data_IF_625549880990
#
_entry.id   IF_625549880990
#
_cell.length_a   1.000
_cell.length_b   1.000
_cell.length_c   1.000
_cell.angle_alpha   90.00
_cell.angle_beta   90.00
_cell.angle_gamma   90.00
#
_symmetry.space_group_name_H-M   'P 1'
#
loop_
_entity.id
_entity.type
_entity.pdbx_description
1 polymer ?
#
# COMPACT_ATOMS: atom_id res chain seq x y z
N UNK A 1 -45.25 10.53 -68.96
CA UNK A 1 -44.75 10.69 -67.63
C UNK A 1 -43.54 9.59 -67.55
N UNK A 2 -42.51 9.95 -67.45
CA UNK A 2 -41.11 9.35 -68.10
C UNK A 2 -40.62 8.64 -66.73
N UNK A 3 -39.92 7.69 -67.07
CA UNK A 3 -39.42 6.38 -66.27
C UNK A 3 -38.10 6.77 -66.43
N UNK A 4 -36.68 7.15 -65.28
CA UNK A 4 -35.65 6.93 -65.40
C UNK A 4 -35.38 5.90 -64.96
N UNK A 5 -34.64 5.10 -65.67
CA UNK A 5 -33.24 3.86 -64.83
C UNK A 5 -32.10 4.50 -64.41
N UNK A 6 -31.67 4.01 -63.18
CA UNK A 6 -29.98 4.47 -63.16
C UNK A 6 -28.99 3.49 -63.73
N UNK A 7 -28.29 4.43 -63.91
CA UNK A 7 -26.92 3.76 -65.07
C UNK A 7 -26.14 3.42 -63.89
N UNK A 8 -25.57 2.45 -63.95
CA UNK A 8 -23.95 1.16 -63.23
C UNK A 8 -22.69 2.08 -63.57
N UNK A 9 -22.65 2.28 -62.45
CA UNK A 9 -20.93 2.56 -62.62
C UNK A 9 -20.46 1.68 -62.03
N UNK A 10 -19.30 1.33 -63.00
CA UNK A 10 -17.93 0.51 -63.01
C UNK A 10 -17.31 1.26 -62.47
N UNK A 11 -16.54 0.65 -61.43
CA UNK A 11 -15.27 1.01 -60.62
C UNK A 11 -14.43 -0.04 -60.54
N UNK A 12 -13.40 -0.05 -61.52
CA UNK A 12 -12.37 -0.79 -61.31
C UNK A 12 -11.41 -0.61 -59.93
N UNK A 13 -11.23 -1.96 -59.42
CA UNK A 13 -10.29 -2.69 -58.71
C UNK A 13 -8.84 -2.04 -58.80
N UNK A 14 -7.75 -1.45 -57.87
CA UNK A 14 -6.49 -1.47 -58.36
C UNK A 14 -6.03 -2.89 -57.33
N UNK A 15 -5.07 -3.39 -58.74
CA UNK A 15 -4.57 -4.96 -58.37
C UNK A 15 -2.86 -4.51 -57.58
N UNK A 16 -3.12 -4.59 -56.46
CA UNK A 16 -1.66 -4.38 -55.90
C UNK A 16 -0.75 -5.67 -55.54
N UNK A 17 0.11 -5.40 -56.71
CA UNK A 17 1.51 -6.34 -56.67
C UNK A 17 1.97 -6.16 -55.56
N UNK A 18 2.17 -7.24 -54.14
CA UNK A 18 3.11 -7.14 -53.14
C UNK A 18 4.44 -8.14 -53.71
N UNK A 19 5.49 -7.46 -54.00
CA UNK A 19 6.50 -7.68 -54.86
C UNK A 19 7.50 -8.62 -53.31
N UNK A 20 7.50 -9.74 -53.23
CA UNK A 20 8.49 -10.31 -52.36
C UNK A 20 10.05 -10.09 -52.30
N UNK A 21 10.83 -9.23 -51.74
CA UNK A 21 11.96 -9.35 -51.61
C UNK A 21 12.77 -8.33 -50.41
N UNK A 22 13.11 -9.26 -49.47
CA UNK A 22 14.56 -9.07 -48.97
C UNK A 22 14.38 -9.92 -48.17
N UNK A 23 15.60 -10.94 -48.48
CA UNK A 23 16.57 -11.83 -47.48
C UNK A 23 17.71 -11.17 -47.36
N UNK A 24 18.15 -10.82 -46.88
CA UNK A 24 19.80 -10.30 -46.42
C UNK A 24 20.08 -11.39 -45.12
N UNK A 25 20.86 -12.37 -45.50
CA UNK A 25 22.26 -12.58 -46.09
C UNK A 25 23.04 -12.09 -44.01
N UNK A 26 22.71 -12.77 -43.61
CA UNK A 26 23.69 -12.87 -42.10
C UNK A 26 24.73 -13.74 -43.05
N UNK A 27 25.70 -13.14 -43.40
CA UNK A 27 27.33 -13.67 -43.11
C UNK A 27 28.31 -14.19 -42.13
N UNK A 28 28.22 -15.42 -42.18
CA UNK A 28 29.25 -16.28 -41.23
C UNK A 28 30.83 -15.67 -41.39
N UNK A 29 30.93 -15.54 -40.44
CA UNK A 29 32.68 -14.95 -40.28
C UNK A 29 33.13 -15.92 -39.18
N UNK A 30 33.48 -16.89 -39.70
CA UNK A 30 34.15 -17.64 -39.35
C UNK A 30 36.12 -17.12 -39.63
N UNK A 31 36.78 -16.85 -37.57
CA UNK A 31 37.79 -16.56 -37.75
C UNK A 31 38.38 -17.97 -37.19
N UNK A 32 39.18 -18.48 -38.01
CA UNK A 32 40.25 -18.98 -37.30
C UNK A 32 41.48 -18.66 -36.43
N UNK A 33 41.68 -18.65 -35.24
CA UNK A 33 43.15 -18.32 -34.92
C UNK A 33 43.47 -19.23 -33.14
N UNK A 34 44.10 -20.10 -34.11
CA UNK A 34 45.01 -20.82 -32.73
C UNK A 34 46.05 -20.31 -32.41
N UNK A 35 46.34 -20.57 -30.90
CA UNK A 35 47.50 -20.06 -30.08
C UNK A 35 47.25 -18.38 -29.48
N UNK A 36 46.71 -18.52 -28.38
CA UNK A 36 46.93 -17.44 -27.40
C UNK A 36 47.20 -17.92 -26.16
N UNK A 37 48.08 -18.21 -25.29
CA UNK A 37 48.17 -19.05 -24.30
C UNK A 37 48.03 -17.80 -23.47
N UNK A 38 47.05 -18.31 -22.43
CA UNK A 38 46.46 -18.73 -20.82
C UNK A 38 46.91 -17.13 -20.19
N UNK A 39 46.20 -16.27 -20.47
CA UNK A 39 45.59 -15.21 -19.76
C UNK A 39 44.74 -15.61 -18.38
N UNK A 40 45.70 -15.80 -17.22
CA UNK A 40 44.72 -16.30 -16.19
C UNK A 40 44.39 -14.89 -15.50
N UNK A 41 43.19 -14.52 -16.41
CA UNK A 41 42.53 -13.32 -15.25
C UNK A 41 41.67 -13.66 -13.96
N UNK A 42 42.15 -13.49 -12.78
CA UNK A 42 41.91 -14.21 -11.60
C UNK A 42 40.78 -13.24 -11.32
N UNK A 43 39.22 -13.70 -12.11
CA UNK A 43 38.11 -12.95 -11.13
C UNK A 43 38.56 -12.87 -9.88
N UNK A 44 38.24 -11.88 -9.25
CA UNK A 44 38.10 -11.80 -7.69
C UNK A 44 36.90 -12.45 -7.37
N UNK A 45 36.52 -13.25 -6.12
CA UNK A 45 35.39 -14.24 -5.64
C UNK A 45 34.34 -13.21 -5.67
N UNK A 46 33.25 -13.12 -6.02
CA UNK A 46 32.17 -12.46 -5.77
C UNK A 46 31.71 -12.12 -4.39
N UNK A 47 32.19 -13.18 -3.57
CA UNK A 47 31.65 -12.71 -2.26
C UNK A 47 32.38 -11.61 -1.55
N UNK A 48 33.28 -11.06 -1.79
CA UNK A 48 34.08 -9.68 -1.22
C UNK A 48 33.60 -8.62 -1.32
N UNK A 49 32.97 -8.09 -2.32
CA UNK A 49 32.11 -6.91 -3.18
C UNK A 49 31.17 -7.02 -2.66
N UNK A 50 30.05 -7.70 -1.68
CA UNK A 50 29.03 -7.86 -1.23
C UNK A 50 29.00 -7.65 0.69
N UNK A 51 29.80 -7.90 0.78
CA UNK A 51 30.25 -7.56 2.39
C UNK A 51 30.81 -6.22 2.76
N UNK A 52 30.38 -4.67 1.99
CA UNK A 52 31.21 -3.49 2.21
C UNK A 52 30.13 -2.29 2.42
N UNK A 53 29.03 -2.52 1.51
CA UNK A 53 28.01 -2.14 2.02
C UNK A 53 27.34 -2.03 3.68
N UNK A 54 27.70 -1.36 4.33
CA UNK A 54 27.67 -1.55 5.92
C UNK A 54 26.39 -1.50 6.15
N UNK A 55 25.95 -2.32 7.16
CA UNK A 55 24.51 -2.22 8.37
C UNK A 55 24.64 -1.57 9.19
N UNK A 56 25.23 0.11 8.46
CA UNK A 56 25.62 1.12 10.19
C UNK A 56 24.22 1.52 10.26
N UNK A 57 23.05 0.63 10.79
CA UNK A 57 21.67 0.84 11.18
C UNK A 57 22.10 1.55 12.48
N UNK A 58 22.97 2.10 12.65
CA UNK A 58 22.77 3.27 13.78
C UNK A 58 21.81 4.17 13.57
N UNK A 59 20.58 4.00 14.44
CA UNK A 59 19.33 4.99 14.42
C UNK A 59 19.80 6.20 14.44
N UNK A 60 20.99 6.97 15.11
CA UNK A 60 21.69 7.82 14.95
C UNK A 60 22.50 8.51 13.85
N UNK A 61 22.41 8.25 12.79
CA UNK A 61 23.25 9.00 11.39
C UNK A 61 22.33 8.80 10.16
N UNK A 62 21.46 9.01 9.85
CA UNK A 62 20.72 9.02 8.42
C UNK A 62 20.74 10.78 8.09
N UNK A 63 21.06 10.84 6.94
CA UNK A 63 21.96 11.91 7.02
C UNK A 63 20.65 13.16 6.47
N UNK A 64 20.31 14.54 7.03
CA UNK A 64 19.82 15.15 6.35
C UNK A 64 19.64 15.89 5.03
N UNK A 65 18.91 15.66 3.89
CA UNK A 65 19.20 16.43 2.91
C UNK A 65 19.58 18.00 3.16
N UNK A 66 20.55 18.81 1.89
CA UNK A 66 21.43 20.13 2.24
C UNK A 66 20.71 21.01 2.14
N UNK A 67 18.86 21.23 1.92
CA UNK A 67 17.99 22.22 2.05
C UNK A 67 17.69 21.91 3.96
N UNK A 68 17.28 20.61 4.29
CA UNK A 68 16.58 20.96 5.55
C UNK A 68 18.19 20.96 6.79
N UNK A 69 19.25 20.73 6.32
CA UNK A 69 20.45 20.56 6.68
C UNK A 69 20.50 22.16 6.98
N UNK A 70 20.84 23.29 6.26
CA UNK A 70 20.73 24.28 6.00
C UNK A 70 20.31 25.24 6.78
N UNK A 71 18.72 24.94 6.64
CA UNK A 71 17.29 25.34 7.81
C UNK A 71 17.61 24.75 8.86
N UNK A 72 18.27 23.74 9.36
CA UNK A 72 17.81 22.92 10.72
C UNK A 72 16.84 22.72 11.17
N UNK A 73 15.85 22.06 9.79
CA UNK A 73 14.36 21.85 9.65
C UNK A 73 14.50 19.97 10.17
N UNK A 74 13.46 19.53 10.42
CA UNK A 74 13.08 17.78 10.95
C UNK A 74 13.09 17.25 9.25
N UNK A 75 14.02 16.91 9.17
CA UNK A 75 14.25 15.86 7.52
C UNK A 75 13.20 14.24 7.62
N UNK A 76 12.37 13.89 7.00
CA UNK A 76 11.88 12.45 7.14
C UNK A 76 13.00 11.71 6.69
N UNK A 77 14.12 12.49 5.37
CA UNK A 77 14.81 11.59 4.81
C UNK A 77 14.20 11.00 3.86
N UNK A 78 13.14 10.73 3.50
CA UNK A 78 12.30 9.86 2.15
C UNK A 78 13.61 10.15 0.87
N UNK A 79 13.69 9.17 0.47
CA UNK A 79 14.57 9.55 -1.21
C UNK A 79 13.41 9.42 -2.35
N UNK A 80 13.61 10.13 -3.65
CA UNK A 80 14.50 10.99 -3.65
C UNK A 80 13.95 12.09 -2.96
N UNK A 81 13.08 12.71 -2.56
CA UNK A 81 12.76 14.22 -1.81
C UNK A 81 12.24 13.89 -0.79
N UNK A 82 12.80 14.80 0.40
CA UNK A 82 11.90 14.57 1.63
C UNK A 82 10.36 15.63 1.50
N UNK A 83 9.91 15.20 2.65
CA UNK A 83 8.50 15.30 2.64
C UNK A 83 8.77 16.69 2.66
N UNK A 84 8.98 17.30 3.46
CA UNK A 84 9.61 18.57 3.96
C UNK A 84 9.78 19.62 2.43
N UNK A 85 11.18 19.13 1.25
CA UNK A 85 11.41 19.90 0.30
C UNK A 85 10.25 19.47 -0.89
N UNK A 86 9.39 18.33 -0.98
CA UNK A 86 8.54 17.94 -1.89
C UNK A 86 7.72 19.09 -1.73
N UNK A 87 7.15 20.08 -0.80
CA UNK A 87 6.18 21.69 -1.05
C UNK A 87 6.92 22.41 -1.29
N UNK A 88 8.55 22.55 -1.45
CA UNK A 88 9.16 23.43 -2.17
C UNK A 88 10.02 23.45 -3.32
N UNK A 89 8.86 23.88 -4.39
CA UNK A 89 9.60 23.21 -5.69
C UNK A 89 10.46 24.19 -6.12
N UNK A 90 11.06 25.38 -5.60
CA UNK A 90 12.35 26.04 -5.76
C UNK A 90 13.79 25.27 -5.74
N UNK A 91 13.02 23.83 -4.74
CA UNK A 91 14.54 23.51 -3.87
C UNK A 91 14.93 22.19 -4.12
N UNK A 92 15.72 21.96 -4.95
CA UNK A 92 16.82 20.82 -4.65
C UNK A 92 16.74 19.91 -3.52
N UNK A 93 16.47 18.74 -3.35
CA UNK A 93 16.20 17.70 -2.18
C UNK A 93 17.78 16.94 -2.44
N UNK A 94 18.76 17.27 -2.63
CA UNK A 94 20.15 16.93 -2.58
C UNK A 94 20.85 16.41 -1.20
N UNK A 95 21.24 14.78 -1.21
CA UNK A 95 22.17 14.53 0.04
C UNK A 95 23.40 14.51 0.06
N UNK A 96 24.00 15.29 -0.49
CA UNK A 96 25.70 15.64 -0.06
C UNK A 96 26.37 14.91 1.07
N UNK A 97 26.75 14.07 0.92
CA UNK A 97 27.46 12.98 2.18
C UNK A 97 28.34 13.84 2.28
N UNK A 98 27.99 14.11 3.83
CA UNK A 98 28.85 15.03 4.65
C UNK A 98 30.21 13.91 4.27
N UNK A 99 31.64 14.45 3.73
CA UNK A 99 32.94 13.89 4.08
C UNK A 99 33.20 13.38 5.73
N UNK A 100 33.23 12.23 5.80
CA UNK A 100 33.10 11.28 7.36
C UNK A 100 33.72 12.78 7.59
N UNK A 101 33.53 12.87 8.97
CA UNK A 101 34.22 13.91 9.76
C UNK A 101 35.49 13.06 9.98
N UNK A 102 36.63 13.58 9.07
CA UNK A 102 38.17 12.67 9.09
C UNK A 102 38.43 12.96 10.65
N UNK A 103 38.13 13.36 11.66
CA UNK A 103 38.34 13.83 12.94
C UNK A 103 37.24 13.12 13.86
N UNK A 104 36.50 12.21 14.08
CA UNK A 104 35.30 11.39 14.83
C UNK A 104 36.63 10.12 15.10
N UNK A 105 37.60 10.22 16.08
CA UNK A 105 38.47 9.12 16.41
C UNK A 105 39.72 9.91 16.41
N UNK A 106 40.12 10.74 16.09
CA UNK A 106 41.41 11.27 16.03
C UNK A 106 41.25 12.07 17.37
N UNK A 107 42.36 12.21 18.79
CA UNK A 107 42.73 12.42 19.75
C UNK A 107 43.02 13.71 19.78
N UNK A 108 43.00 14.71 20.55
CA UNK A 108 42.96 16.13 20.95
C UNK A 108 44.92 16.41 20.20
N UNK A 109 45.65 16.98 19.44
CA UNK A 109 47.11 16.78 19.74
C UNK A 109 47.48 17.30 21.25
N UNK A 110 48.42 16.98 21.05
CA UNK A 110 49.01 16.91 22.96
C UNK A 110 49.12 18.57 23.37
N UNK A 111 49.32 19.35 22.50
CA UNK A 111 49.72 20.87 23.24
C UNK A 111 48.02 21.36 23.12
N UNK A 112 46.98 21.29 22.08
CA UNK A 112 45.85 22.13 22.83
C UNK A 112 44.81 20.60 23.53
N UNK A 113 45.38 19.58 23.94
CA UNK A 113 44.94 18.64 25.38
C UNK A 113 46.01 19.29 26.86
N UNK A 114 46.79 19.53 26.68
CA UNK A 114 48.05 20.37 27.46
C UNK A 114 47.15 21.60 28.19
N UNK A 115 46.70 22.55 27.17
CA UNK A 115 46.08 24.06 27.12
C UNK A 115 44.78 24.15 27.18
N UNK A 116 43.93 22.66 27.34
CA UNK A 116 42.57 22.18 27.34
C UNK A 116 41.97 23.14 26.49
N UNK A 117 42.54 23.25 24.93
CA UNK A 117 42.22 24.18 23.86
C UNK A 117 41.24 23.36 22.72
N UNK A 118 40.11 23.97 22.21
CA UNK A 118 39.83 22.88 20.65
C UNK A 118 40.48 23.08 19.45
N UNK A 119 41.07 21.61 19.83
CA UNK A 119 41.58 20.77 18.58
C UNK A 119 40.94 20.90 17.16
N UNK A 120 40.92 21.39 16.11
CA UNK A 120 39.89 20.88 15.39
C UNK A 120 40.20 19.96 14.28
N UNK A 121 42.01 19.50 15.23
CA UNK A 121 42.14 18.06 14.26
C UNK A 121 42.69 17.93 13.26
N UNK A 122 43.42 18.99 12.27
CA UNK A 122 43.88 18.86 11.06
C UNK A 122 44.85 18.36 11.50
N UNK A 123 45.81 17.66 10.27
CA UNK A 123 46.90 17.25 10.22
C UNK A 123 47.63 17.74 8.75
N UNK A 124 49.06 18.26 8.96
CA UNK A 124 49.68 17.32 10.10
C UNK A 124 49.52 18.32 11.09
N UNK A 125 48.77 20.04 11.34
CA UNK A 125 49.51 20.35 12.39
C UNK A 125 47.59 21.54 12.31
N UNK A 126 47.08 21.37 13.96
CA UNK A 126 45.73 22.39 14.00
C UNK A 126 45.93 23.33 13.76
N UNK A 127 44.55 24.30 13.65
CA UNK A 127 45.21 25.37 13.00
C UNK A 127 44.83 26.37 14.65
N UNK A 128 44.71 25.80 15.75
CA UNK A 128 45.58 26.41 17.12
C UNK A 128 46.34 26.83 17.18
N UNK A 129 47.10 25.29 17.07
CA UNK A 129 48.48 25.37 17.25
C UNK A 129 49.80 26.29 16.00
N UNK A 130 49.04 26.44 15.00
CA UNK A 130 49.30 26.90 13.47
C UNK A 130 49.03 28.36 13.63
N UNK A 131 48.12 29.25 14.58
CA UNK A 131 47.95 30.32 15.15
C UNK A 131 49.04 30.28 16.66
N UNK A 132 49.34 29.94 17.02
CA UNK A 132 50.00 29.79 18.36
C UNK A 132 51.70 29.76 18.10
N UNK A 133 52.55 29.82 16.99
CA UNK A 133 53.96 29.53 16.30
C UNK A 133 54.35 28.79 17.08
N UNK A 134 53.98 27.51 16.85
CA UNK A 134 54.40 26.01 16.58
C UNK A 134 54.90 25.14 18.24
N UNK A 135 55.69 26.47 19.17
CA UNK A 135 56.03 25.84 20.50
C UNK A 135 55.07 25.36 21.67
N UNK A 136 54.88 24.34 21.82
CA UNK A 136 55.08 22.76 21.10
C UNK A 136 54.93 22.49 19.56
N UNK A 137 55.00 21.41 19.47
CA UNK A 137 54.85 20.86 18.20
C UNK A 137 53.78 20.22 18.43
N UNK A 138 52.80 20.29 17.12
CA UNK A 138 51.39 19.44 17.29
C UNK A 138 51.50 18.13 16.83
N UNK A 139 51.64 17.36 18.01
CA UNK A 139 51.72 16.05 17.51
C UNK A 139 50.63 15.60 18.26
N UNK A 140 49.93 14.25 17.46
CA UNK A 140 48.86 13.74 17.69
C UNK A 140 49.22 12.16 18.32
N UNK A 141 49.26 11.96 19.91
CA UNK A 141 49.63 10.89 20.39
C UNK A 141 48.57 9.60 19.97
N UNK A 142 49.33 8.77 19.22
CA UNK A 142 48.50 7.20 18.32
C UNK A 142 48.06 6.72 20.17
N UNK A 143 46.65 6.59 19.93
CA UNK A 143 46.11 5.86 20.68
C UNK A 143 46.53 4.45 21.41
N UNK A 144 47.43 4.69 22.66
CA UNK A 144 47.89 3.38 22.48
C UNK A 144 46.75 2.40 23.69
N UNK A 145 46.09 1.68 22.43
CA UNK A 145 44.93 0.75 22.86
C UNK A 145 45.84 -0.23 24.05
N UNK A 146 44.91 0.02 24.82
CA UNK A 146 45.20 -0.76 26.66
C UNK A 146 44.61 -1.86 26.08
N UNK A 147 45.37 -3.01 25.82
CA UNK A 147 45.42 -4.85 25.21
C UNK A 147 45.30 -5.09 26.96
N UNK A 148 43.75 -5.50 27.04
CA UNK A 148 43.28 -5.43 28.52
C UNK A 148 44.19 -7.14 28.75
N UNK A 149 44.87 -7.22 28.09
CA UNK A 149 45.90 -8.44 29.00
C UNK A 149 47.24 -8.73 29.76
N UNK A 150 47.36 -7.63 30.52
CA UNK A 150 48.34 -7.52 31.58
C UNK A 150 47.36 -7.38 32.95
N UNK A 151 46.65 -7.56 33.03
CA UNK A 151 46.51 -7.69 34.68
C UNK A 151 46.16 -8.86 35.53
N UNK A 152 46.46 -10.37 34.62
CA UNK A 152 46.45 -11.37 34.43
C UNK A 152 47.52 -12.09 34.79
N UNK A 153 48.81 -11.88 35.26
CA UNK A 153 50.07 -13.06 35.39
C UNK A 153 50.45 -12.51 36.65
N UNK A 154 50.95 -12.96 37.76
CA UNK A 154 51.39 -12.70 38.75
C UNK A 154 52.69 -13.97 39.16
N UNK A 155 53.76 -13.45 40.25
CA UNK A 155 54.53 -14.34 40.80
C UNK A 155 55.38 -13.32 41.23
N UNK A 156 55.83 -13.22 42.61
CA UNK A 156 56.55 -14.34 43.27
C UNK A 156 58.39 -13.69 43.42
N UNK A 157 59.28 -13.38 43.83
CA UNK A 157 59.05 -12.99 45.73
C UNK A 157 60.74 -11.80 45.46
N UNK A 158 60.89 -11.96 47.04
CA UNK A 158 62.14 -11.62 47.46
C UNK A 158 62.32 -10.23 48.37
N UNK A 159 62.18 -10.15 49.64
CA UNK A 159 63.44 -9.75 51.27
C UNK A 159 63.34 -8.25 50.65
N UNK A 160 62.70 -7.89 52.08
CA UNK A 160 63.51 -7.38 53.56
C UNK A 160 62.90 -6.51 54.32
N UNK A 161 62.27 -6.97 55.27
CA UNK A 161 62.38 -6.68 57.01
C UNK A 161 61.96 -5.39 57.30
N UNK A 162 62.31 -5.22 58.88
CA UNK A 162 60.83 -5.21 59.68
C UNK A 162 60.55 -3.84 60.37
N UNK A 163 59.45 -3.76 60.85
CA UNK A 163 58.96 -2.51 62.10
C UNK A 163 58.23 -1.35 61.80
N UNK A 164 57.56 -1.15 63.17
CA UNK A 164 56.78 0.20 63.72
C UNK A 164 55.19 0.02 63.19
N UNK A 165 54.93 -0.51 63.97
CA UNK A 165 53.42 0.02 64.68
C UNK A 165 52.86 1.33 64.37
N UNK A 166 51.58 1.42 64.02
CA UNK A 166 50.84 2.44 64.98
C UNK A 166 49.10 2.15 64.31
N UNK A 167 48.70 1.93 65.05
CA UNK A 167 47.10 1.87 65.04
C UNK A 167 46.66 3.20 65.04
N UNK A 168 45.63 3.85 65.15
CA UNK A 168 43.98 3.69 65.28
C UNK A 168 43.13 3.71 64.38
N UNK A 169 42.23 2.99 64.10
CA UNK A 169 40.95 2.95 64.31
C UNK A 169 40.40 3.95 63.22
N UNK A 170 39.10 3.30 62.42
CA UNK A 170 37.78 4.20 61.46
C UNK A 170 37.13 3.35 60.82
N UNK A 171 36.09 2.88 61.76
CA UNK A 171 34.77 2.43 61.42
C UNK A 171 33.76 2.27 59.90
N UNK A 172 33.36 1.53 59.40
CA UNK A 172 32.43 1.10 59.31
C UNK A 172 31.96 0.02 58.29
N UNK A 173 30.95 -0.69 59.22
CA UNK A 173 30.21 -2.12 58.14
C UNK A 173 29.24 -1.92 56.91
N UNK A 174 29.89 -2.73 56.36
CA UNK A 174 28.91 -3.02 54.73
C UNK A 174 27.52 -3.02 54.73
N UNK A 175 26.94 -3.03 53.41
CA UNK A 175 25.57 -4.01 53.26
C UNK A 175 25.29 -3.61 51.62
N UNK A 176 25.44 -4.92 50.61
CA UNK A 176 25.25 -5.18 49.51
C UNK A 176 23.73 -4.38 48.87
N UNK A 177 23.98 -3.58 47.71
CA UNK A 177 22.75 -3.31 46.88
C UNK A 177 22.53 -4.27 45.71
N UNK A 178 21.48 -4.88 45.34
CA UNK A 178 21.23 -5.58 44.53
C UNK A 178 20.99 -5.04 43.14
N UNK A 179 21.62 -5.72 41.97
CA UNK A 179 21.19 -5.01 40.42
C UNK A 179 19.59 -5.67 40.39
N UNK A 180 19.26 -4.17 40.00
CA UNK A 180 18.28 -4.01 39.14
C UNK A 180 18.06 -3.93 37.49
N UNK A 181 18.18 -4.51 36.58
CA UNK A 181 18.12 -4.32 35.01
C UNK A 181 16.75 -3.68 34.72
N UNK A 182 17.27 -2.63 33.72
CA UNK A 182 15.53 -2.13 33.17
C UNK A 182 15.11 -2.89 32.03
N UNK A 183 14.08 -3.14 31.95
CA UNK A 183 13.21 -3.43 30.77
C UNK A 183 13.38 -4.46 29.89
N UNK A 184 13.08 -5.53 29.40
CA UNK A 184 12.24 -6.07 28.52
C UNK A 184 10.93 -5.96 28.91
N UNK A 185 9.88 -5.15 27.63
CA UNK A 185 8.42 -5.57 27.58
C UNK A 185 8.19 -6.70 27.01
N UNK A 186 7.75 -7.69 27.54
CA UNK A 186 6.99 -8.46 27.09
C UNK A 186 5.52 -8.19 26.70
N UNK A 187 4.95 -8.34 25.53
CA UNK A 187 3.29 -8.56 24.96
C UNK A 187 2.74 -9.23 25.75
N UNK A 188 1.21 -8.38 26.90
CA UNK A 188 0.42 -9.21 26.83
C UNK A 188 -0.68 -9.44 25.96
N UNK A 189 -1.00 -10.46 25.83
CA UNK A 189 -3.09 -10.46 25.14
C UNK A 189 -3.60 -10.21 25.91
N UNK A 190 -4.92 -9.30 25.53
CA UNK A 190 -5.93 -9.09 25.88
C UNK A 190 -6.95 -10.18 25.90
N UNK A 191 -7.37 -9.88 27.44
CA UNK A 191 -8.73 -11.08 27.80
C UNK A 191 -9.72 -10.33 27.91
N UNK A 192 -10.78 -10.74 27.00
CA UNK A 192 -12.16 -10.73 26.47
C UNK A 192 -12.97 -9.97 27.90
N UNK A 193 -13.26 -9.10 28.45
CA UNK A 193 -14.17 -8.63 29.14
C UNK A 193 -15.44 -8.67 29.37
N UNK A 194 -16.56 -10.10 29.10
CA UNK A 194 -17.81 -10.00 29.09
C UNK A 194 -18.59 -9.33 30.19
N UNK A 195 -19.41 -8.05 30.00
CA UNK A 195 -19.89 -7.10 31.11
C UNK A 195 -21.46 -7.96 31.33
N UNK A 196 -21.46 -9.03 32.46
CA UNK A 196 -22.99 -9.33 32.92
C UNK A 196 -23.67 -7.91 33.14
N UNK A 197 -25.03 -8.43 32.30
CA UNK A 197 -26.29 -7.65 32.58
C UNK A 197 -26.67 -8.44 34.13
N UNK A 198 -27.86 -7.99 35.01
CA UNK A 198 -28.55 -8.31 36.36
C UNK A 198 -30.13 -8.90 35.28
N UNK A 199 -30.40 -10.01 35.80
CA UNK A 199 -32.10 -10.73 35.93
C UNK A 199 -32.71 -9.84 36.33
N UNK A 200 -33.86 -10.19 36.35
CA UNK A 200 -35.09 -9.74 36.29
C UNK A 200 -36.11 -10.51 35.52
N UNK A 201 -36.50 -11.37 36.96
CA UNK A 201 -38.00 -12.16 37.07
C UNK A 201 -38.65 -11.29 38.00
N UNK A 202 -40.49 -11.35 37.65
CA UNK A 202 -41.14 -12.40 37.32
C UNK A 202 -42.40 -11.58 37.71
N UNK A 203 -43.55 -11.26 36.93
CA UNK A 203 -44.55 -11.35 37.02
C UNK A 203 -45.69 -10.64 35.51
N UNK A 204 -46.34 -11.73 34.99
CA UNK A 204 -48.00 -11.40 34.75
C UNK A 204 -47.84 -12.85 33.93
N UNK A 205 -49.12 -13.61 34.98
CA UNK A 205 -49.96 -14.73 34.17
C UNK A 205 -51.24 -14.07 34.04
N UNK A 206 -51.78 -14.20 32.50
CA UNK A 206 -52.71 -14.43 32.31
C UNK A 206 -53.28 -15.15 30.58
N UNK A 207 -53.55 -16.49 30.90
CA UNK A 207 -54.40 -16.86 29.79
C UNK A 207 -55.55 -16.65 29.46
N UNK A 208 -56.02 -16.78 27.45
CA UNK A 208 -56.79 -17.01 27.46
C UNK A 208 -56.77 -17.54 25.65
N UNK A 209 -56.58 -18.91 25.54
CA UNK A 209 -57.96 -19.59 25.09
C UNK A 209 -58.51 -18.99 23.62
N UNK A 210 -57.69 -19.66 22.53
CA UNK A 210 -59.23 -19.54 21.41
C UNK A 210 -58.37 -20.63 20.32
N UNK A 211 -58.41 -21.81 20.83
CA UNK A 211 -58.78 -22.90 19.33
C UNK A 211 -59.69 -22.69 18.09
N UNK A 212 -59.54 -22.26 16.88
CA UNK A 212 -60.49 -22.86 16.17
C UNK A 212 -60.00 -23.07 15.07
N UNK A 213 -59.35 -24.35 14.60
CA UNK A 213 -59.54 -25.63 13.27
C UNK A 213 -60.68 -25.89 13.16
N UNK A 214 -61.05 -26.30 11.45
CA UNK A 214 -61.04 -27.26 11.17
C UNK A 214 -60.59 -27.85 9.75
N UNK A 215 -59.75 -29.04 9.94
CA UNK A 215 -59.24 -29.92 9.27
C UNK A 215 -60.21 -30.16 7.82
N UNK A 216 -59.86 -30.20 6.64
CA UNK A 216 -60.01 -31.52 5.71
C UNK A 216 -58.76 -31.35 4.82
N UNK A 217 -58.09 -32.28 4.72
CA UNK A 217 -57.94 -33.70 4.15
C UNK A 217 -58.20 -33.93 2.64
N UNK A 218 -57.36 -33.84 1.81
CA UNK A 218 -56.69 -35.31 0.83
C UNK A 218 -55.76 -35.26 0.08
N UNK A 219 -55.16 -36.09 0.00
CA UNK A 219 -54.54 -37.25 -1.36
C UNK A 219 -53.70 -36.23 -1.88
N UNK A 220 -52.33 -37.02 -2.31
CA UNK A 220 -52.17 -37.58 -3.25
C UNK A 220 -51.25 -37.31 -4.84
N UNK A 221 -50.44 -37.62 -4.99
CA UNK A 221 -49.61 -37.51 -6.12
C UNK A 221 -48.30 -36.65 -6.30
N UNK A 222 -47.44 -38.09 -6.65
CA UNK A 222 -45.98 -38.18 -6.66
C UNK A 222 -45.90 -38.47 -8.60
N UNK A 223 -45.79 -36.80 -9.06
CA UNK A 223 -45.27 -37.04 -10.53
C UNK A 223 -44.06 -36.49 -11.05
N UNK A 224 -43.09 -37.26 -11.12
CA UNK A 224 -41.99 -37.07 -12.08
C UNK A 224 -42.64 -36.10 -13.27
N UNK A 225 -41.84 -35.05 -13.80
CA UNK A 225 -41.69 -34.59 -15.02
C UNK A 225 -40.64 -33.64 -15.20
N UNK A 226 -39.74 -33.92 -15.99
CA UNK A 226 -39.05 -33.56 -17.35
C UNK A 226 -38.77 -32.44 -17.68
N UNK A 227 -37.81 -31.40 -17.96
CA UNK A 227 -36.83 -30.78 -18.66
C UNK A 227 -38.10 -30.11 -19.44
N UNK A 228 -38.51 -29.12 -19.72
CA UNK A 228 -38.42 -28.23 -20.91
C UNK A 228 -37.69 -26.85 -20.84
N UNK A 229 -37.41 -27.03 -21.74
CA UNK A 229 -35.92 -25.66 -22.46
C UNK A 229 -37.30 -24.75 -22.88
N UNK A 230 -36.98 -23.34 -22.42
CA UNK A 230 -37.66 -22.44 -22.77
C UNK A 230 -36.96 -21.43 -23.57
N UNK A 231 -36.84 -21.82 -24.90
CA UNK A 231 -36.52 -20.94 -25.79
C UNK A 231 -36.94 -19.70 -25.81
N UNK A 232 -36.27 -18.93 -25.02
CA UNK A 232 -36.50 -16.98 -24.99
C UNK A 232 -36.18 -16.91 -26.89
N UNK A 233 -37.61 -15.98 -27.40
CA UNK A 233 -37.02 -15.44 -28.65
C UNK A 233 -36.72 -14.16 -28.62
N UNK A 234 -35.25 -14.18 -29.49
CA UNK A 234 -34.98 -12.79 -30.04
C UNK A 234 -35.40 -11.57 -30.34
N UNK A 235 -36.37 -10.98 -28.99
CA UNK A 235 -37.08 -10.13 -30.16
C UNK A 235 -36.28 -8.43 -29.88
N UNK A 236 -35.69 -8.08 -30.76
CA UNK A 236 -35.25 -6.96 -31.14
C UNK A 236 -36.22 -5.36 -31.27
N UNK A 237 -35.58 -4.80 -29.89
CA UNK A 237 -36.04 -3.45 -29.96
C UNK A 237 -37.24 -2.77 -30.59
N UNK A 238 -38.14 -2.59 -29.18
CA UNK A 238 -38.82 -1.45 -28.68
C UNK A 238 -39.40 -1.26 -27.08
N UNK A 239 -38.93 -0.03 -26.22
CA UNK A 239 -38.32 -0.21 -25.14
C UNK A 239 -40.34 0.05 -24.33
N UNK A 240 -40.48 -0.94 -23.19
CA UNK A 240 -41.20 -0.27 -22.20
C UNK A 240 -40.80 -0.64 -21.10
N UNK A 241 -39.67 -0.22 -20.57
CA UNK A 241 -39.16 -1.01 -18.81
C UNK A 241 -39.99 -0.45 -17.98
N UNK A 242 -40.67 -1.36 -17.03
CA UNK A 242 -41.96 -1.34 -16.33
C UNK A 242 -40.15 -1.21 -15.07
N UNK A 243 -40.07 0.07 -14.64
CA UNK A 243 -39.24 0.48 -13.85
C UNK A 243 -40.21 0.78 -12.36
N UNK A 244 -40.24 -0.04 -11.68
CA UNK A 244 -40.71 -0.02 -10.37
C UNK A 244 -39.71 1.01 -9.73
N UNK A 245 -39.71 1.92 -9.57
CA UNK A 245 -39.17 3.04 -9.21
C UNK A 245 -39.85 3.86 -8.15
N UNK A 246 -39.70 3.45 -6.83
CA UNK A 246 -40.09 4.20 -6.08
C UNK A 246 -39.12 5.16 -6.00
N UNK A 247 -39.31 6.53 -6.00
CA UNK A 247 -37.96 7.49 -6.57
C UNK A 247 -37.33 7.85 -5.17
N UNK A 248 -37.71 7.09 -4.75
CA UNK A 248 -37.07 7.29 -2.70
C UNK A 248 -35.76 6.12 -2.50
N UNK A 249 -35.75 5.34 -3.38
CA UNK A 249 -34.57 4.39 -3.20
C UNK A 249 -34.12 4.37 -3.71
N UNK A 250 -32.24 4.28 -3.62
CA UNK A 250 -31.26 4.72 -4.61
C UNK A 250 -31.25 3.36 -5.96
N UNK A 251 -30.92 3.63 -6.69
CA UNK A 251 -30.95 2.59 -7.97
C UNK A 251 -29.07 2.69 -7.91
N UNK A 252 -28.87 1.51 -7.52
CA UNK A 252 -26.88 0.89 -7.72
C UNK A 252 -27.04 1.36 -9.03
N UNK A 253 -25.95 1.65 -9.80
CA UNK A 253 -25.04 1.60 -11.00
C UNK A 253 -24.89 0.57 -11.53
N UNK A 254 -25.32 0.43 -13.04
CA UNK A 254 -25.13 -0.94 -13.67
C UNK A 254 -25.07 -0.67 -14.99
N UNK A 255 -24.45 -1.71 -15.76
CA UNK A 255 -23.60 -1.74 -17.08
C UNK A 255 -23.60 -2.77 -17.06
N UNK A 256 -24.45 -3.21 -18.77
CA UNK A 256 -24.08 -4.79 -19.44
C UNK A 256 -22.75 -5.49 -19.52
N UNK A 257 -21.83 -4.36 -19.72
CA UNK A 257 -20.33 -5.06 -19.78
C UNK A 257 -19.01 -4.94 -18.97
N UNK A 258 -19.85 -4.40 -17.44
CA UNK A 258 -19.16 -4.38 -15.95
C UNK A 258 -20.13 -5.26 -15.00
N UNK A 259 -18.82 -5.86 -14.49
CA UNK A 259 -19.82 -6.52 -12.88
C UNK A 259 -19.92 -6.02 -12.05
N UNK A 260 -21.44 -6.30 -11.58
CA UNK A 260 -21.88 -5.15 -10.53
C UNK A 260 -21.41 -5.22 -9.30
N UNK A 261 -21.67 -4.45 -8.35
CA UNK A 261 -20.99 -4.90 -7.44
C UNK A 261 -21.82 -5.80 -6.55
N UNK A 262 -21.00 -6.15 -5.30
CA UNK A 262 -21.00 -7.57 -4.58
C UNK A 262 -23.12 -7.04 -4.37
N UNK A 263 -23.59 -8.17 -4.17
CA UNK A 263 -25.22 -8.27 -4.21
C UNK A 263 -25.47 -7.78 -2.69
N UNK A 264 -24.87 -8.14 -1.35
CA UNK A 264 -24.98 -7.80 -0.19
C UNK A 264 -24.85 -6.14 -0.07
N UNK A 265 -23.99 -5.62 -1.01
CA UNK A 265 -24.21 -3.46 -1.21
C UNK A 265 -25.08 -3.37 -2.21
N UNK A 266 -25.37 -4.23 -3.60
CA UNK A 266 -26.96 -3.61 -3.85
C UNK A 266 -27.78 -3.77 -3.03
N UNK A 267 -28.08 -5.10 -2.41
CA UNK A 267 -29.25 -4.94 -1.77
C UNK A 267 -29.45 -3.99 -0.67
N UNK A 268 -28.28 -3.78 0.25
CA UNK A 268 -28.32 -2.61 0.85
C UNK A 268 -29.24 -1.47 0.45
N UNK A 269 -28.26 -1.03 -0.96
CA UNK A 269 -28.55 0.43 -1.27
C UNK A 269 -30.17 0.60 -1.99
N UNK A 270 -30.15 -0.80 -2.28
CA UNK A 270 -31.77 -0.29 -2.78
C UNK A 270 -32.92 -0.10 -1.70
N UNK A 271 -32.66 -0.26 -0.06
CA UNK A 271 -33.02 -0.19 0.69
C UNK A 271 -33.02 1.62 1.50
N UNK A 272 -32.56 2.43 0.85
CA UNK A 272 -31.96 3.53 1.72
C UNK A 272 -32.70 4.51 0.57
N UNK A 273 -33.24 5.76 1.34
CA UNK A 273 -33.95 6.67 1.55
C UNK A 273 -32.56 7.94 0.66
N UNK A 274 -32.96 8.35 -0.34
CA UNK A 274 -31.93 9.57 -0.98
C UNK A 274 -31.85 10.88 -0.09
N UNK A 275 -33.03 10.89 0.28
CA UNK A 275 -33.55 12.42 0.87
C UNK A 275 -31.98 12.78 2.17
N UNK A 276 -31.68 11.69 2.53
CA UNK A 276 -30.86 11.72 3.56
C UNK A 276 -29.05 11.30 3.04
N UNK A 277 -28.81 11.46 2.05
CA UNK A 277 -27.50 11.28 1.27
C UNK A 277 -27.01 12.92 0.48
N UNK A 278 -25.99 13.28 0.06
CA UNK A 278 -25.36 13.74 -0.43
C UNK A 278 -25.74 13.82 -1.82
N UNK A 279 -25.85 14.90 -2.61
CA UNK A 279 -26.37 14.74 -4.24
C UNK A 279 -24.96 14.42 -4.35
N UNK A 280 -25.57 13.32 -5.58
CA UNK A 280 -24.82 12.57 -6.59
C UNK A 280 -24.44 13.41 -7.37
N UNK A 281 -24.35 14.20 -8.17
CA UNK A 281 -23.95 15.08 -8.72
C UNK A 281 -23.35 16.35 -8.62
N UNK A 282 -23.20 16.78 -7.50
CA UNK A 282 -22.74 17.49 -6.57
C UNK A 282 -21.23 16.97 -5.94
N UNK A 283 -21.38 15.27 -5.65
CA UNK A 283 -20.66 14.70 -5.28
C UNK A 283 -19.05 14.07 -6.55
N UNK A 284 -20.07 13.96 -7.52
CA UNK A 284 -19.27 13.90 -8.79
C UNK A 284 -18.37 14.51 -9.17
N UNK A 285 -19.05 15.80 -9.29
CA UNK A 285 -18.54 17.72 -9.94
C UNK A 285 -17.06 17.95 -8.91
N UNK A 286 -17.41 18.15 -7.14
CA UNK A 286 -16.47 18.06 -6.44
C UNK A 286 -15.40 16.48 -6.33
N UNK A 287 -15.61 15.40 -6.57
CA UNK A 287 -14.54 14.64 -7.29
C UNK A 287 -13.92 15.06 -8.16
N UNK A 288 -14.32 15.49 -9.34
CA UNK A 288 -13.56 15.62 -10.30
C UNK A 288 -13.00 17.34 -10.73
N UNK A 289 -13.13 18.07 -9.24
CA UNK A 289 -12.45 19.14 -9.25
C UNK A 289 -11.03 18.66 -8.11
N UNK A 290 -11.46 17.59 -6.96
CA UNK A 290 -10.19 17.15 -6.84
C UNK A 290 -9.24 15.77 -7.76
N UNK A 291 -10.08 15.46 -8.12
CA UNK A 291 -9.29 14.57 -9.37
C UNK A 291 -7.98 15.73 -10.02
N UNK A 292 -8.49 16.76 -10.69
CA UNK A 292 -7.80 17.77 -11.83
C UNK A 292 -6.87 18.62 -11.15
N UNK A 293 -6.79 18.69 -9.26
CA UNK A 293 -5.87 18.88 -8.53
C UNK A 293 -4.73 18.26 -8.04
N UNK A 294 -4.66 17.08 -8.35
CA UNK A 294 -3.77 15.62 -8.42
C UNK A 294 -2.41 16.12 -9.33
N UNK A 295 -1.50 15.47 -9.30
CA UNK A 295 -0.67 15.58 -10.03
C UNK A 295 -0.54 14.86 -11.07
N UNK A 296 -0.69 14.93 -12.61
CA UNK A 296 -0.91 14.23 -13.83
C UNK A 296 -0.72 12.85 -13.79
N UNK A 297 0.50 12.22 -12.98
CA UNK A 297 0.47 10.94 -12.69
C UNK A 297 0.18 10.66 -12.04
N UNK A 298 -0.81 10.78 -10.97
CA UNK A 298 -1.60 10.52 -10.13
C UNK A 298 -3.06 10.54 -10.57
N UNK A 299 -3.52 11.32 -11.42
CA UNK A 299 -4.50 11.98 -11.53
C UNK A 299 -5.16 10.72 -12.92
N UNK A 300 -3.85 10.22 -13.44
CA UNK A 300 -4.45 9.23 -14.71
C UNK A 300 -4.61 7.76 -14.21
N UNK A 301 -3.77 7.64 -13.22
CA UNK A 301 -4.42 5.95 -11.67
C UNK A 301 -5.08 6.32 -10.49
N UNK A 302 -5.70 7.34 -10.07
CA UNK A 302 -6.62 7.81 -8.92
C UNK A 302 -8.38 6.72 -9.26
N UNK A 303 -8.62 7.39 -10.82
CA UNK A 303 -9.94 7.10 -10.65
C UNK A 303 -10.15 6.94 -12.22
N UNK A 304 -10.56 5.29 -12.80
CA UNK A 304 -10.79 4.98 -13.96
C UNK A 304 -12.28 5.28 -14.67
N UNK A 305 -11.90 5.91 -15.98
CA UNK A 305 -13.55 5.61 -16.62
C UNK A 305 -13.73 4.72 -17.30
N UNK A 306 -15.16 4.50 -17.34
CA UNK A 306 -15.75 3.00 -18.24
C UNK A 306 -14.59 2.85 -19.35
N UNK A 307 -14.18 3.62 -19.95
CA UNK A 307 -13.36 3.31 -21.07
C UNK A 307 -12.20 3.23 -20.90
N UNK A 308 -11.67 3.89 -20.10
CA UNK A 308 -9.95 3.23 -19.52
C UNK A 308 -10.15 2.24 -18.77
N UNK A 309 -10.88 1.89 -17.88
CA UNK A 309 -10.99 0.88 -16.93
C UNK A 309 -11.19 -0.58 -18.29
N UNK A 310 -11.98 -0.59 -19.19
CA UNK A 310 -12.65 -1.32 -20.31
C UNK A 310 -11.29 -1.22 -21.14
N UNK A 311 -10.20 -0.30 -21.32
CA UNK A 311 -8.79 -0.64 -21.94
C UNK A 311 -7.95 -1.21 -21.29
N UNK A 312 -7.67 -1.30 -20.23
CA UNK A 312 -6.55 -1.96 -19.24
C UNK A 312 -6.98 -3.16 -19.32
N UNK A 313 -8.72 -3.64 -19.18
CA UNK A 313 -9.20 -5.12 -19.00
C UNK A 313 -9.08 -5.91 -20.41
N UNK A 314 -9.16 -5.29 -21.41
CA UNK A 314 -8.81 -6.08 -22.60
C UNK A 314 -7.06 -6.22 -23.17
N UNK A 315 -6.46 -5.10 -22.34
CA UNK A 315 -5.10 -4.93 -22.25
C UNK A 315 -4.47 -6.05 -21.80
N UNK A 316 -5.01 -6.73 -20.49
CA UNK A 316 -4.60 -7.70 -19.50
C UNK A 316 -5.01 -8.97 -20.09
N UNK A 317 -6.27 -8.95 -20.48
CA UNK A 317 -6.78 -10.33 -21.54
C UNK A 317 -6.32 -10.42 -22.67
N UNK A 318 -5.88 -9.66 -23.67
CA UNK A 318 -5.17 -9.59 -24.92
C UNK A 318 -3.70 -10.08 -24.83
N UNK A 319 -3.25 -9.83 -23.87
CA UNK A 319 -1.32 -9.18 -23.98
C UNK A 319 -1.27 -8.15 -24.89
N UNK A 320 -2.13 -7.33 -25.45
CA UNK A 320 -1.30 -6.64 -26.18
C UNK A 320 -1.71 -5.17 -25.18
N UNK A 321 -0.65 -3.77 -25.62
CA UNK A 321 -0.79 -2.97 -24.52
C UNK A 321 -1.41 -1.55 -25.39
N UNK A 322 -2.10 -2.11 -26.44
CA UNK A 322 -2.85 -0.63 -26.84
C UNK A 322 -3.55 -0.36 -26.44
N UNK A 323 -3.60 1.45 -27.14
CA UNK A 323 -4.97 2.31 -26.47
C UNK A 323 -4.27 2.76 -25.03
N UNK A 324 -3.18 1.97 -23.98
CA UNK A 324 -2.48 2.53 -22.82
C UNK A 324 -1.45 2.96 -22.70
N UNK A 325 -1.21 4.45 -21.97
CA UNK A 325 -0.34 5.12 -21.81
C UNK A 325 1.16 4.27 -21.39
N UNK A 326 1.96 4.56 -21.57
CA UNK A 326 3.45 3.70 -20.91
C UNK A 326 3.49 3.53 -19.25
N UNK A 327 2.82 5.27 -18.85
CA UNK A 327 2.77 5.26 -17.54
C UNK A 327 1.86 4.28 -16.70
N UNK A 328 0.73 4.68 -17.81
CA UNK A 328 -0.56 3.36 -17.48
C UNK A 328 -0.20 1.71 -17.23
N UNK A 329 0.85 1.42 -18.07
CA UNK A 329 1.11 0.13 -17.92
C UNK A 329 2.41 -0.39 -16.90
N UNK A 330 3.32 0.49 -16.43
CA UNK A 330 3.85 0.44 -15.36
C UNK A 330 3.20 0.20 -13.92
N UNK A 331 2.15 1.48 -13.86
CA UNK A 331 0.99 0.90 -12.88
C UNK A 331 0.43 -0.08 -13.13
N UNK A 332 0.24 -0.62 -13.90
CA UNK A 332 -0.71 -1.84 -13.95
C UNK A 332 0.46 -3.00 -13.68
N UNK A 333 1.15 -3.19 -14.27
CA UNK A 333 2.36 -4.11 -13.55
C UNK A 333 3.13 -4.19 -12.04
N UNK A 334 2.88 -2.82 -11.85
CA UNK A 334 3.76 -2.60 -10.56
C UNK A 334 2.44 -3.08 -9.32
N UNK A 335 1.10 -2.86 -9.64
CA UNK A 335 -0.16 -3.39 -8.69
C UNK A 335 -0.82 -4.56 -9.09
N UNK A 336 0.07 -5.49 -10.25
CA UNK A 336 0.11 -6.90 -10.53
C UNK A 336 -1.73 -6.68 -10.73
N UNK A 337 -2.40 -5.99 -11.51
CA UNK A 337 -3.66 -6.35 -12.28
C UNK A 337 -3.93 -7.67 -12.44
N UNK A 338 -5.18 -7.81 -12.54
CA UNK A 338 -5.28 -9.25 -13.17
C UNK A 338 -6.91 -8.92 -13.61
N UNK A 339 -7.39 -9.62 -14.28
CA UNK A 339 -8.81 -9.91 -14.93
C UNK A 339 -9.67 -10.53 -14.25
N UNK A 340 -11.00 -9.98 -13.60
CA UNK A 340 -11.55 -10.89 -12.66
C UNK A 340 -12.44 -11.49 -13.00
N UNK A 341 -12.88 -11.58 -14.57
CA UNK A 341 -13.95 -12.18 -15.59
C UNK A 341 -13.64 -12.33 -16.71
N UNK A 342 -13.95 -13.37 -16.93
CA UNK A 342 -13.67 -13.48 -18.75
C UNK A 342 -14.71 -13.16 -20.02
N UNK A 343 -15.79 -12.61 -19.43
CA UNK A 343 -17.22 -12.25 -20.07
C UNK A 343 -17.45 -10.48 -19.59
N UNK A 344 -17.23 -10.12 -18.56
CA UNK A 344 -17.47 -8.78 -18.23
C UNK A 344 -16.20 -8.24 -17.69
N UNK A 345 -16.01 -7.01 -17.88
CA UNK A 345 -15.07 -6.13 -16.90
C UNK A 345 -15.14 -5.96 -15.60
N UNK A 346 -13.60 -6.46 -15.18
CA UNK A 346 -13.35 -6.55 -14.34
C UNK A 346 -12.27 -6.75 -13.55
N UNK A 347 -11.44 -5.97 -12.81
CA UNK A 347 -10.10 -5.73 -11.97
C UNK A 347 -9.96 -5.88 -10.84
N UNK A 348 -9.18 -7.34 -10.78
CA UNK A 348 -8.68 -7.65 -9.22
C UNK A 348 -6.88 -7.40 -9.17
N UNK A 349 -6.89 -6.75 -7.91
CA UNK A 349 -5.93 -6.63 -7.52
C UNK A 349 -5.53 -7.75 -6.21
N UNK A 350 -4.15 -8.24 -6.70
CA UNK A 350 -3.74 -9.31 -5.35
C UNK A 350 -3.89 -8.31 -3.93
N UNK A 351 -4.18 -9.39 -2.95
CA UNK A 351 -4.49 -8.28 -1.68
C UNK A 351 -3.41 -9.02 -0.68
N UNK A 352 -2.47 -7.45 -0.51
CA UNK A 352 -1.35 -7.66 0.29
C UNK A 352 -1.87 -8.12 1.65
N UNK A 353 -2.30 -9.74 2.36
CA UNK A 353 -1.93 -9.57 3.42
C UNK A 353 -1.04 -9.85 4.12
N UNK A 354 -0.87 -9.51 5.21
CA UNK A 354 0.60 -9.60 6.75
C UNK A 354 0.92 -10.97 5.97
N UNK A 355 0.35 -12.15 5.36
CA UNK A 355 1.31 -13.22 5.23
C UNK A 355 2.35 -13.83 3.96
N UNK A 356 2.76 -14.87 3.85
CA UNK A 356 3.36 -14.74 2.76
C UNK A 356 2.85 -14.51 1.50
N UNK A 357 3.52 -13.88 0.68
CA UNK A 357 3.16 -13.60 -0.85
C UNK A 357 2.89 -14.89 -1.10
N UNK A 358 1.93 -14.71 -1.74
CA UNK A 358 1.33 -16.13 -2.74
C UNK A 358 2.08 -17.10 -3.85
N UNK A 359 2.25 -18.62 -3.52
CA UNK A 359 3.04 -18.73 -4.88
C UNK A 359 2.25 -18.34 -6.07
N UNK A 360 2.69 -18.00 -7.05
CA UNK A 360 2.49 -17.80 -9.19
C UNK A 360 1.26 -18.52 -9.23
N UNK A 361 1.41 -20.38 -9.11
CA UNK A 361 0.65 -21.31 -9.33
C UNK A 361 -0.82 -20.99 -8.40
N UNK A 362 -0.66 -20.76 -6.95
CA UNK A 362 -1.26 -20.40 -6.15
C UNK A 362 -2.37 -19.54 -6.16
N UNK A 363 -1.79 -18.49 -6.74
CA UNK A 363 -2.15 -17.47 -7.05
C UNK A 363 -3.57 -17.57 -8.78
N UNK A 364 -2.75 -18.26 -9.76
CA UNK A 364 -3.51 -18.32 -10.78
C UNK A 364 -4.80 -19.26 -10.79
N UNK A 365 -4.95 -20.75 -9.65
CA UNK A 365 -5.79 -21.00 -9.44
C UNK A 365 -6.26 -20.57 -8.72
N UNK A 366 -6.73 -20.06 -7.47
CA UNK A 366 -7.72 -18.76 -7.06
C UNK A 366 -8.26 -17.74 -7.52
N UNK A 367 -7.25 -17.38 -8.46
CA UNK A 367 -7.84 -16.30 -9.92
C UNK A 367 -9.14 -16.96 -10.80
N UNK A 368 -8.71 -18.52 -11.22
CA UNK A 368 -9.50 -19.05 -11.76
C UNK A 368 -10.98 -19.60 -11.34
N UNK A 369 -10.75 -19.88 -10.53
CA UNK A 369 -11.72 -20.39 -9.27
C UNK A 369 -12.83 -19.11 -8.91
N UNK A 370 -12.15 -18.07 -8.66
CA UNK A 370 -12.75 -16.48 -8.53
C UNK A 370 -13.59 -16.58 -10.16
N UNK A 371 -13.04 -16.01 -11.26
CA UNK A 371 -13.57 -15.84 -12.67
C UNK A 371 -14.51 -16.77 -12.92
N UNK A 372 -14.74 -18.24 -12.45
CA UNK A 372 -15.80 -19.07 -12.71
C UNK A 372 -16.64 -18.72 -11.97
N UNK A 373 -16.86 -18.43 -10.90
CA UNK A 373 -17.33 -17.93 -10.08
C UNK A 373 -18.41 -16.76 -10.47
N UNK A 374 -17.38 -15.87 -10.59
CA UNK A 374 -18.37 -14.39 -10.99
C UNK A 374 -18.88 -14.33 -13.12
N UNK A 375 -18.40 -15.29 -13.61
CA UNK A 375 -18.74 -15.33 -14.69
C UNK A 375 -20.33 -16.54 -14.85
N UNK A 376 -20.51 -17.34 -13.99
CA UNK A 376 -21.71 -17.92 -13.22
C UNK A 376 -22.76 -17.17 -12.76
N UNK A 377 -22.56 -15.70 -12.52
CA UNK A 377 -23.23 -14.65 -11.76
C UNK A 377 -23.71 -15.42 -10.47
N UNK A 378 -22.46 -15.99 -9.45
CA UNK A 378 -22.45 -16.67 -8.60
C UNK A 378 -21.87 -15.27 -7.26
N UNK A 379 -22.85 -14.32 -7.25
CA UNK A 379 -21.91 -12.97 -6.68
C UNK A 379 -21.85 -13.02 -5.29
N UNK A 380 -23.04 -14.13 -4.43
CA UNK A 380 -23.03 -14.54 -3.76
C UNK A 380 -22.19 -15.54 -2.52
N UNK A 381 -21.58 -14.07 -1.90
CA UNK A 381 -20.38 -14.86 -1.06
C UNK A 381 -21.01 -15.77 0.31
N UNK A 382 -21.39 -16.69 0.12
CA UNK A 382 -21.22 -17.95 1.10
C UNK A 382 -20.65 -17.34 2.25
N UNK A 383 -21.47 -17.01 3.57
CA UNK A 383 -21.13 -17.13 4.74
C UNK A 383 -19.81 -18.31 5.06
N UNK A 384 -18.87 -17.65 5.78
CA UNK A 384 -17.79 -18.51 5.98
C UNK A 384 -16.81 -18.64 4.95
N UNK A 385 -16.46 -18.09 3.51
CA UNK A 385 -15.61 -18.25 2.59
C UNK A 385 -14.49 -17.56 3.09
N UNK A 386 -13.38 -17.81 2.72
CA UNK A 386 -12.23 -17.52 3.28
C UNK A 386 -12.07 -16.11 3.16
N UNK A 387 -10.71 -15.44 3.32
CA UNK A 387 -10.96 -14.47 3.49
C UNK A 387 -10.49 -13.84 2.12
N UNK A 388 -11.46 -12.53 1.16
CA UNK A 388 -11.23 -11.88 -0.05
C UNK A 388 -9.77 -12.24 -0.16
N UNK A 389 -9.20 -12.83 -1.63
CA UNK A 389 -7.29 -12.92 -1.56
C UNK A 389 -7.22 -11.72 -2.44
N UNK A 390 -8.50 -11.06 -3.07
CA UNK A 390 -8.47 -10.22 -4.55
C UNK A 390 -8.92 -8.96 -3.67
N UNK A 391 -8.74 -7.89 -3.87
CA UNK A 391 -9.53 -6.76 -3.96
C UNK A 391 -9.70 -6.57 -5.16
N UNK A 392 -11.11 -5.78 -5.04
CA UNK A 392 -12.37 -5.28 -6.25
C UNK A 392 -11.46 -4.14 -6.74
N UNK A 393 -11.35 -3.46 -7.89
CA UNK A 393 -11.07 -2.19 -8.34
C UNK A 393 -11.94 -1.96 -9.00
N UNK A 394 -12.95 -0.55 -8.54
CA UNK A 394 -13.76 -0.27 -9.13
C UNK A 394 -13.89 0.76 -9.96
N UNK A 395 -14.45 0.83 -11.06
CA UNK A 395 -14.89 2.00 -11.78
C UNK A 395 -15.14 3.35 -11.37
N UNK A 396 -15.39 4.61 -11.86
CA UNK A 396 -15.20 6.04 -11.19
C UNK A 396 -16.84 5.95 -10.99
N UNK A 397 -18.11 5.50 -11.60
CA UNK A 397 -19.62 5.45 -11.60
C UNK A 397 -19.53 4.62 -10.60
N UNK A 398 -19.25 3.92 -9.70
CA UNK A 398 -19.35 3.10 -8.63
C UNK A 398 -18.84 3.77 -7.64
N UNK A 399 -18.30 4.65 -7.37
CA UNK A 399 -17.86 5.28 -6.30
C UNK A 399 -18.62 6.18 -5.43
N UNK A 400 -20.07 6.48 -6.14
CA UNK A 400 -20.95 6.72 -5.48
C UNK A 400 -21.19 6.16 -4.25
N UNK A 401 -21.89 5.05 -4.26
CA UNK A 401 -22.67 3.96 -4.73
C UNK A 401 -21.74 2.84 -3.33
N UNK A 402 -20.54 3.16 -3.53
CA UNK A 402 -19.67 2.16 -2.61
C UNK A 402 -19.53 3.31 -1.10
N UNK A 403 -19.53 4.39 -1.57
CA UNK A 403 -19.44 5.84 -0.05
C UNK A 403 -20.94 5.67 0.11
N UNK A 404 -21.44 5.33 -0.36
CA UNK A 404 -22.68 5.26 0.53
C UNK A 404 -22.98 4.23 1.38
N UNK A 405 -22.85 3.25 0.70
CA UNK A 405 -22.91 1.99 1.80
C UNK A 405 -22.24 2.04 2.47
N UNK A 406 -21.16 2.52 2.64
CA UNK A 406 -19.88 2.45 3.83
C UNK A 406 -20.85 3.23 4.94
N UNK A 407 -20.65 4.32 4.53
CA UNK A 407 -21.47 5.75 5.24
C UNK A 407 -22.57 5.35 6.17
N UNK A 408 -23.56 4.70 5.30
CA UNK A 408 -24.82 4.54 5.87
C UNK A 408 -24.42 3.09 6.90
N UNK A 409 -24.11 2.03 6.63
CA UNK A 409 -23.87 0.85 7.31
C UNK A 409 -23.53 0.95 8.27
N UNK A 410 -22.59 2.10 8.52
CA UNK A 410 -21.75 2.71 9.99
C UNK A 410 -23.02 3.95 10.50
N UNK A 411 -23.98 4.38 10.04
CA UNK A 411 -24.68 4.88 11.09
C UNK A 411 -23.97 6.41 10.49
N UNK A 412 -23.78 7.03 9.41
CA UNK A 412 -23.15 8.02 9.41
C UNK A 412 -21.50 8.17 9.59
N UNK A 413 -20.31 7.23 9.71
CA UNK A 413 -19.26 6.51 9.80
C UNK A 413 -18.20 7.90 9.31
N UNK A 414 -17.52 8.14 9.81
CA UNK A 414 -16.01 9.24 9.35
C UNK A 414 -15.33 8.71 8.41
N UNK A 415 -14.93 9.83 7.81
CA UNK A 415 -14.05 9.41 6.33
C UNK A 415 -13.03 7.87 6.44
N UNK A 416 -12.29 7.59 7.78
CA UNK A 416 -11.36 6.89 8.24
C UNK A 416 -12.12 5.13 8.59
N UNK A 417 -13.48 5.37 9.26
CA UNK A 417 -13.99 4.43 8.88
C UNK A 417 -14.91 4.00 8.04
N UNK A 418 -15.37 4.87 7.27
CA UNK A 418 -15.34 4.49 5.79
C UNK A 418 -15.06 3.87 5.12
N UNK A 419 -13.29 4.07 4.89
CA UNK A 419 -12.60 3.16 4.27
C UNK A 419 -12.07 2.24 4.61
N UNK A 420 -11.96 1.96 6.04
CA UNK A 420 -11.77 0.47 6.48
C UNK A 420 -12.81 -0.20 6.08
N UNK A 421 -14.43 0.15 6.01
CA UNK A 421 -15.14 -0.81 6.00
C UNK A 421 -14.93 -0.95 4.29
N UNK A 422 -14.84 -0.12 3.52
CA UNK A 422 -14.36 -0.58 1.96
C UNK A 422 -13.21 -1.35 1.33
N UNK A 423 -12.56 -1.63 2.51
CA UNK A 423 -11.32 -2.13 2.79
C UNK A 423 -11.31 -3.65 2.87
N UNK A 424 -12.68 -3.56 4.04
CA UNK A 424 -13.02 -5.08 4.53
C UNK A 424 -14.24 -6.10 3.41
N UNK A 425 -14.71 -5.23 2.50
CA UNK A 425 -15.43 -5.73 1.37
C UNK A 425 -14.25 -5.92 0.54
N UNK A 426 -13.14 -5.69 -0.04
CA UNK A 426 -12.09 -6.44 -0.54
C UNK A 426 -12.10 -5.15 -2.13
N UNK A 427 -12.83 -3.71 -1.61
CA UNK A 427 -12.79 -3.04 -2.70
C UNK A 427 -11.92 -1.47 -2.59
N UNK A 428 -11.10 -1.31 -3.81
CA UNK A 428 -9.96 -0.86 -3.68
C UNK A 428 -10.35 0.44 -4.83
N UNK A 429 -9.06 1.31 -4.48
CA UNK A 429 -9.65 2.27 -5.42
C UNK A 429 -9.79 3.72 -4.70
N UNK A 430 -10.69 3.58 -3.96
CA UNK A 430 -11.34 4.40 -2.83
C UNK A 430 -10.32 4.93 -1.66
N UNK A 431 -9.74 6.73 -1.77
CA UNK A 431 -8.75 6.82 -0.99
C UNK A 431 -9.61 7.70 0.35
N UNK A 432 -9.12 7.80 1.19
CA UNK A 432 -9.04 8.94 2.52
C UNK A 432 -9.79 10.43 2.03
N UNK A 433 -9.38 11.26 1.08
CA UNK A 433 -9.85 12.37 0.91
C UNK A 433 -11.04 12.63 -0.10
N UNK A 434 -11.70 11.09 -0.54
CA UNK A 434 -12.71 10.91 -1.26
C UNK A 434 -13.40 10.57 -0.55
N UNK A 435 -13.52 9.40 0.55
CA UNK A 435 -14.41 9.61 1.92
C UNK A 435 -14.88 11.35 1.76
N UNK A 436 -13.81 11.84 2.30
CA UNK A 436 -13.57 13.02 3.08
C UNK A 436 -14.78 13.93 2.28
N UNK A 437 -14.28 14.33 1.63
CA UNK A 437 -15.47 14.91 0.23
C UNK A 437 -16.74 14.20 0.22
N UNK A 438 -16.90 13.03 0.56
CA UNK A 438 -18.49 12.81 0.43
C UNK A 438 -18.79 12.53 1.97
N UNK A 439 -18.50 12.67 2.73
CA UNK A 439 -18.78 12.97 4.39
C UNK A 439 -18.79 14.65 4.62
N UNK A 440 -18.21 15.38 4.20
CA UNK A 440 -18.34 16.96 4.04
C UNK A 440 -19.57 17.32 3.23
N UNK A 441 -20.16 16.28 2.35
CA UNK A 441 -21.41 17.06 1.16
C UNK A 441 -22.60 16.09 2.24
N UNK A 442 -22.45 15.44 3.45
CA UNK A 442 -23.53 14.67 3.73
C UNK A 442 -24.27 15.99 4.65
N UNK A 443 -25.42 15.90 4.16
CA UNK A 443 -26.48 16.82 5.26
C UNK A 443 -26.47 16.53 6.74
N UNK A 444 -26.34 15.86 7.05
CA UNK A 444 -26.43 15.09 8.28
C UNK A 444 -25.24 15.21 9.03
N UNK A 445 -24.19 15.00 8.40
CA UNK A 445 -22.64 14.83 9.10
C UNK A 445 -22.66 16.52 8.90
N UNK A 446 -22.87 17.27 7.82
CA UNK A 446 -22.60 18.53 8.01
C UNK A 446 -23.52 19.75 9.27
N UNK A 447 -24.80 19.61 9.14
CA UNK A 447 -25.81 19.73 10.64
C UNK A 447 -25.21 19.17 11.89
N UNK A 448 -24.53 17.90 12.05
CA UNK A 448 -23.78 17.61 13.70
C UNK A 448 -22.58 18.91 13.79
N UNK A 449 -22.01 18.83 12.92
CA UNK A 449 -20.64 19.96 12.77
C UNK A 449 -20.82 20.78 12.90
N UNK A 450 -21.87 21.38 12.64
CA UNK A 450 -22.35 23.39 12.82
C UNK A 450 -22.90 23.48 14.38
N UNK A 451 -23.54 22.52 14.81
CA UNK A 451 -23.89 22.35 16.05
C UNK A 451 -23.17 22.05 17.70
N UNK A 452 -21.96 21.64 16.62
CA UNK A 452 -20.52 21.61 18.02
C UNK A 452 -19.65 22.69 17.35
N UNK A 453 -19.75 23.49 17.08
CA UNK A 453 -19.10 24.79 16.21
C UNK A 453 -19.57 25.83 17.05
N UNK A 454 -21.16 25.96 17.62
CA UNK A 454 -21.49 26.91 18.13
C UNK A 454 -21.25 26.61 19.74
N UNK A 455 -21.19 25.60 20.20
CA UNK A 455 -20.95 25.53 22.10
C UNK A 455 -19.39 25.46 22.09
#
# INVERSE_FOLDING_TARGET
MSTDEPTVGDSSEPTIELEASAAESIEELTLDNPDDPQLKIRIPNPKIYMARQSLWTGHRGKLRCDSCRAQNLKCDRAQPVCNHCAWTPEKECKYTPIPTPSHRGVPRCVSCQKDNLKCDRDLPVCNQCKLRGNNPPCTYASKKRRTAAAAAEGSVSVTADPGVEEQPQGSTSGKPIPLVSPYAYSAHPRASTSSSTPSSEADDQNRATNSNDPTQNNNGGFHDRSHSYVTTPIHRNTGTIMANTNPRCLAPWSHVSFVALPSTIRSRLSAIVVSELPDKQTFERKLSDFLSTLVPELEETACFSTDTYAAINRSLLSGEAHGLSSRMLIWVNCHRLLPGSTQKYLLLMPRHTNEKPLEPTEEADLLKEYQSRIDRDLTEITPGQPEPVFDRLIVREQFYDVLVYAHISLSHASSHEMTDEINRLAITGVTWPMADIFVNLCPRCSASRRSRSDE
#
